data_IF_258554410057
#
_entry.id   IF_258554410057
#
_cell.length_a   1.000
_cell.length_b   1.000
_cell.length_c   1.000
_cell.angle_alpha   90.00
_cell.angle_beta   90.00
_cell.angle_gamma   90.00
#
_symmetry.space_group_name_H-M   'P 1'
#
loop_
_entity.id
_entity.type
_entity.pdbx_description
1 polymer ?
#
# COMPACT_ATOMS: atom_id res chain seq x y z
N UNK A 1 38.26 79.11 2.45
CA UNK A 1 39.52 78.44 3.05
C UNK A 1 39.18 77.31 3.84
N UNK A 2 38.65 77.46 5.05
CA UNK A 2 37.72 76.58 5.98
C UNK A 2 36.64 75.97 6.03
N UNK A 3 35.36 76.98 4.89
CA UNK A 3 34.35 75.90 4.61
C UNK A 3 34.58 75.49 3.60
N UNK A 4 35.43 75.18 2.25
CA UNK A 4 35.82 74.55 1.62
C UNK A 4 36.65 72.98 1.92
N UNK A 5 37.26 73.23 2.48
CA UNK A 5 38.00 72.11 3.96
C UNK A 5 36.64 70.99 4.07
N UNK A 6 35.97 71.72 4.83
CA UNK A 6 34.65 71.03 5.31
C UNK A 6 33.72 70.30 4.53
N UNK A 7 33.63 71.15 3.48
CA UNK A 7 32.66 70.26 2.50
C UNK A 7 33.20 69.50 1.34
N UNK A 8 34.83 69.40 1.28
CA UNK A 8 35.88 68.18 0.83
C UNK A 8 35.83 67.10 1.63
N UNK A 9 35.48 67.36 2.66
CA UNK A 9 35.92 65.91 4.21
C UNK A 9 33.60 65.38 3.94
N UNK A 10 33.65 66.21 3.65
CA UNK A 10 31.75 65.89 4.35
C UNK A 10 31.59 64.79 2.51
N UNK A 11 32.14 65.30 1.84
CA UNK A 11 31.85 64.85 0.00
C UNK A 11 32.49 63.27 -0.03
N UNK A 12 34.32 63.74 0.32
CA UNK A 12 34.67 62.44 0.76
C UNK A 12 33.79 61.27 1.51
N UNK A 13 33.28 61.58 2.59
CA UNK A 13 32.88 60.28 3.60
C UNK A 13 31.80 59.91 2.76
N UNK A 14 30.87 61.22 2.11
CA UNK A 14 29.47 60.34 1.34
C UNK A 14 29.88 59.87 0.33
N UNK A 15 31.11 59.76 -0.57
CA UNK A 15 31.54 59.09 -1.61
C UNK A 15 31.98 57.68 -1.32
N UNK A 16 32.47 57.70 0.29
CA UNK A 16 33.01 56.36 0.98
C UNK A 16 32.09 55.46 1.50
N UNK A 17 30.81 56.57 2.04
CA UNK A 17 29.61 55.73 2.18
C UNK A 17 28.81 55.23 1.23
N UNK A 18 28.38 55.59 -0.20
CA UNK A 18 28.17 54.99 -1.57
C UNK A 18 29.11 54.07 -2.14
N UNK A 19 30.57 53.60 -2.04
CA UNK A 19 31.29 52.93 -2.31
C UNK A 19 30.60 51.17 -1.44
N UNK A 20 30.59 51.57 -0.20
CA UNK A 20 30.34 50.47 0.82
C UNK A 20 28.62 50.12 0.31
N UNK A 21 27.78 50.82 0.31
CA UNK A 21 26.82 50.71 -0.12
C UNK A 21 26.77 49.65 -1.55
N UNK A 22 27.25 50.20 -2.62
CA UNK A 22 27.69 49.33 -3.92
C UNK A 22 27.91 47.91 -3.93
N UNK A 23 29.06 47.89 -2.83
CA UNK A 23 29.38 46.48 -2.38
C UNK A 23 28.40 45.65 -1.58
N UNK A 24 27.77 46.08 -1.19
CA UNK A 24 26.41 45.63 -0.39
C UNK A 24 25.33 45.54 -1.77
N UNK A 25 25.21 46.22 -2.30
CA UNK A 25 24.65 45.75 -3.75
C UNK A 25 25.06 44.48 -4.49
N UNK A 26 25.71 44.92 -4.79
CA UNK A 26 26.69 43.25 -5.14
C UNK A 26 26.62 42.43 -4.84
N UNK A 27 26.74 41.85 -3.60
CA UNK A 27 26.97 41.24 -3.06
C UNK A 27 25.53 40.41 -2.57
N UNK A 28 24.64 41.19 -2.41
CA UNK A 28 22.88 41.07 -2.56
C UNK A 28 22.58 40.67 -3.73
N UNK A 29 23.14 40.97 -5.01
CA UNK A 29 23.24 40.44 -6.49
C UNK A 29 23.14 39.31 -6.51
N UNK A 30 24.43 38.63 -5.93
CA UNK A 30 24.92 37.57 -6.45
C UNK A 30 24.06 36.04 -4.80
N UNK A 31 23.90 36.77 -4.49
CA UNK A 31 23.11 35.59 -3.30
C UNK A 31 21.45 35.83 -3.55
N UNK A 32 20.90 36.86 -4.17
CA UNK A 32 19.72 36.93 -4.98
C UNK A 32 19.69 35.76 -6.30
N UNK A 33 21.02 35.99 -6.96
CA UNK A 33 20.86 35.03 -8.07
C UNK A 33 21.32 33.52 -7.38
N UNK A 34 22.29 32.83 -6.55
CA UNK A 34 22.43 31.79 -6.05
C UNK A 34 20.87 31.56 -5.08
N UNK A 35 20.10 31.96 -4.47
CA UNK A 35 18.71 31.43 -3.89
C UNK A 35 17.79 31.69 -5.41
N UNK A 36 17.46 31.73 -6.05
CA UNK A 36 16.86 31.91 -7.35
C UNK A 36 17.55 30.51 -8.25
N UNK A 37 18.74 29.93 -8.40
CA UNK A 37 19.23 28.71 -8.80
C UNK A 37 18.66 27.86 -7.66
N UNK A 38 19.16 27.61 -6.44
CA UNK A 38 18.69 26.63 -5.76
C UNK A 38 17.00 26.53 -5.47
N UNK A 39 16.07 27.67 -5.60
CA UNK A 39 14.21 27.71 -5.51
C UNK A 39 14.19 26.88 -7.15
N UNK A 40 14.86 26.89 -7.86
CA UNK A 40 14.74 26.39 -9.38
C UNK A 40 14.64 24.81 -9.04
N UNK A 41 16.32 24.79 -8.74
CA UNK A 41 16.66 22.84 -8.23
C UNK A 41 15.73 22.30 -7.39
N UNK A 42 15.28 22.87 -6.87
CA UNK A 42 14.21 22.49 -5.82
C UNK A 42 12.77 22.24 -5.93
N UNK A 43 12.38 22.92 -7.25
CA UNK A 43 11.32 22.68 -8.08
C UNK A 43 11.32 21.82 -9.06
N UNK A 44 12.34 21.63 -9.65
CA UNK A 44 12.14 20.96 -10.32
C UNK A 44 12.51 19.65 -9.53
N UNK A 45 13.25 19.17 -8.37
CA UNK A 45 13.23 17.86 -7.96
C UNK A 45 11.99 17.83 -7.35
N UNK A 46 11.28 18.62 -6.62
CA UNK A 46 9.66 18.23 -6.20
C UNK A 46 8.88 17.66 -7.09
N UNK A 47 8.84 18.38 -9.22
CA UNK A 47 8.25 18.03 -10.06
C UNK A 47 8.39 15.90 -9.76
N UNK A 48 10.09 16.07 -10.33
CA UNK A 48 10.47 14.97 -10.57
C UNK A 48 9.69 13.80 -9.60
N UNK A 49 10.29 13.77 -8.12
CA UNK A 49 9.10 13.02 -7.23
C UNK A 49 7.95 13.15 -6.70
N UNK A 50 7.33 13.72 -7.64
CA UNK A 50 5.49 13.79 -7.61
C UNK A 50 5.58 12.83 -8.97
N UNK A 51 5.88 13.04 -10.06
CA UNK A 51 5.93 12.41 -10.99
C UNK A 51 6.32 10.53 -10.56
N UNK A 52 7.10 10.36 -9.88
CA UNK A 52 7.89 8.78 -9.17
C UNK A 52 6.51 8.19 -8.33
N UNK A 53 5.79 9.44 -7.68
CA UNK A 53 5.04 9.02 -6.51
C UNK A 53 3.83 8.71 -7.32
N UNK A 54 3.54 9.49 -8.52
CA UNK A 54 2.27 9.06 -9.11
C UNK A 54 2.43 7.96 -9.78
N UNK A 55 3.45 7.70 -10.32
CA UNK A 55 3.59 6.24 -11.15
C UNK A 55 3.61 4.71 -10.00
N UNK A 56 4.14 5.05 -8.90
CA UNK A 56 4.61 4.11 -7.58
C UNK A 56 2.81 3.94 -7.31
N UNK A 57 2.16 5.01 -7.28
CA UNK A 57 0.49 4.62 -6.69
C UNK A 57 -0.07 3.74 -7.89
N UNK A 58 -0.33 4.23 -9.29
CA UNK A 58 -0.97 3.62 -10.59
C UNK A 58 -0.36 2.11 -10.18
N UNK A 59 0.75 1.53 -9.88
CA UNK A 59 1.38 0.23 -9.80
C UNK A 59 0.93 -0.22 -8.79
N UNK A 60 0.98 0.59 -7.24
CA UNK A 60 0.66 -0.31 -6.04
C UNK A 60 -1.13 -0.66 -6.73
N UNK A 61 -1.76 0.36 -6.74
CA UNK A 61 -3.35 0.23 -7.34
C UNK A 61 -3.31 -1.12 -8.16
N UNK A 62 -2.73 -1.34 -9.40
CA UNK A 62 -2.81 -2.70 -9.92
C UNK A 62 -2.61 -3.61 -9.48
N UNK A 63 -1.17 -3.79 -8.54
CA UNK A 63 -1.15 -5.23 -7.85
C UNK A 63 -2.07 -5.68 -6.90
N UNK A 64 -2.57 -4.65 -6.12
CA UNK A 64 -3.63 -5.18 -5.17
C UNK A 64 -4.94 -5.33 -6.25
N UNK A 65 -5.49 -4.79 -7.44
CA UNK A 65 -6.35 -4.79 -8.01
C UNK A 65 -5.97 -6.78 -8.75
N UNK A 66 -4.85 -7.14 -9.17
CA UNK A 66 -4.36 -8.38 -9.01
C UNK A 66 -3.99 -9.67 -8.22
N UNK A 67 -3.64 -9.29 -6.87
CA UNK A 67 -4.35 -9.50 -5.51
C UNK A 67 -5.50 -10.28 -5.01
N UNK A 68 -6.43 -9.11 -5.05
CA UNK A 68 -7.94 -9.47 -4.78
C UNK A 68 -8.54 -10.13 -5.98
N UNK A 69 -7.82 -10.00 -7.02
CA UNK A 69 -8.36 -10.95 -8.32
C UNK A 69 -7.77 -12.62 -7.88
N UNK A 70 -6.48 -12.87 -7.59
CA UNK A 70 -5.81 -13.95 -7.23
C UNK A 70 -7.06 -14.13 -5.90
N UNK A 71 -7.39 -13.77 -4.75
CA UNK A 71 -7.72 -14.13 -3.60
C UNK A 71 -9.22 -14.57 -4.15
N UNK A 72 -10.05 -13.93 -5.25
CA UNK A 72 -11.74 -14.55 -5.73
C UNK A 72 -11.81 -15.72 -5.81
N UNK A 73 -10.38 -16.46 -6.82
CA UNK A 73 -10.20 -17.87 -7.77
C UNK A 73 -10.31 -18.90 -6.74
N UNK A 74 -9.52 -18.26 -5.95
CA UNK A 74 -9.08 -19.38 -4.30
C UNK A 74 -10.38 -19.86 -3.74
N UNK A 75 -11.19 -18.57 -3.20
CA UNK A 75 -11.87 -19.02 -2.35
C UNK A 75 -13.57 -19.14 -2.49
N UNK A 76 -13.71 -19.17 -3.68
CA UNK A 76 -15.00 -20.11 -3.95
C UNK A 76 -15.02 -21.66 -3.90
N UNK A 77 -15.53 -22.64 -2.47
CA UNK A 77 -15.30 -24.10 -2.38
C UNK A 77 -15.12 -24.65 -3.43
N UNK A 78 -14.63 -24.81 -4.86
CA UNK A 78 -15.10 -25.87 -5.56
C UNK A 78 -15.88 -27.27 -5.00
N UNK A 79 -17.20 -27.30 -5.09
CA UNK A 79 -17.87 -28.36 -4.32
C UNK A 79 -17.45 -29.38 -5.44
N UNK A 80 -16.71 -30.66 -3.95
CA UNK A 80 -16.10 -31.58 -4.75
C UNK A 80 -17.11 -32.58 -5.69
N UNK A 81 -17.41 -32.83 -7.11
CA UNK A 81 -18.81 -33.14 -7.53
C UNK A 81 -18.25 -34.81 -7.08
N UNK A 82 -19.04 -35.79 -6.63
CA UNK A 82 -19.05 -36.78 -6.02
C UNK A 82 -18.21 -37.99 -6.53
N UNK A 83 -18.35 -37.96 -8.45
CA UNK A 83 -17.31 -38.80 -8.85
C UNK A 83 -15.90 -38.65 -9.18
N UNK A 84 -15.12 -37.24 -8.78
CA UNK A 84 -13.84 -37.02 -8.36
C UNK A 84 -13.50 -37.25 -7.26
N UNK A 85 -14.03 -37.61 -5.76
CA UNK A 85 -13.39 -38.01 -4.42
C UNK A 85 -13.59 -39.43 -4.54
N UNK A 86 -12.75 -40.21 -4.79
CA UNK A 86 -12.12 -41.62 -4.14
C UNK A 86 -12.12 -41.82 -2.87
N UNK A 87 -11.33 -41.00 -1.96
CA UNK A 87 -11.33 -41.30 -0.44
C UNK A 87 -11.73 -39.92 0.22
N UNK A 88 -11.42 -40.40 1.58
CA UNK A 88 -12.35 -38.96 2.40
C UNK A 88 -10.39 -37.52 2.64
N UNK A 89 -11.23 -36.98 2.03
CA UNK A 89 -10.40 -35.52 2.18
C UNK A 89 -9.12 -35.47 3.37
N UNK A 90 -9.84 -35.55 4.62
CA UNK A 90 -9.09 -35.62 5.91
C UNK A 90 -8.46 -36.98 6.60
N UNK A 91 -8.67 -38.17 6.02
CA UNK A 91 -8.18 -39.66 6.38
C UNK A 91 -8.31 -40.10 5.25
N UNK A 92 -8.01 -39.76 4.30
CA UNK A 92 -7.00 -40.87 3.30
C UNK A 92 -8.19 -42.02 2.56
N UNK A 93 -8.99 -42.49 3.57
CA UNK A 93 -9.48 -43.65 3.50
C UNK A 93 -10.45 -44.22 2.10
N UNK A 94 -11.01 -44.56 1.37
CA UNK A 94 -11.07 -44.98 0.19
C UNK A 94 -12.87 -45.20 0.52
N UNK A 95 -14.02 -44.30 -0.44
CA UNK A 95 -15.08 -44.81 0.08
C UNK A 95 -15.65 -45.98 -0.48
N UNK A 96 -16.90 -46.42 -0.24
CA UNK A 96 -17.23 -47.97 -0.78
C UNK A 96 -19.06 -47.73 -0.11
N UNK A 97 -19.69 -48.47 -0.74
CA UNK A 97 -21.25 -48.31 -0.11
C UNK A 97 -21.17 -48.11 1.96
N UNK A 98 -20.30 -49.38 1.98
CA UNK A 98 -20.52 -49.32 3.49
C UNK A 98 -19.86 -47.47 4.49
N UNK A 99 -19.40 -46.72 3.39
CA UNK A 99 -18.55 -46.05 4.05
C UNK A 99 -18.86 -44.60 2.92
N UNK A 100 -19.88 -44.19 2.99
CA UNK A 100 -20.66 -42.89 2.05
C UNK A 100 -19.80 -41.29 2.17
N UNK A 101 -20.33 -40.86 1.37
CA UNK A 101 -19.46 -39.55 0.97
C UNK A 101 -20.24 -38.46 1.58
N UNK A 102 -19.96 -37.76 2.27
CA UNK A 102 -20.47 -36.19 3.14
C UNK A 102 -19.64 -35.08 2.71
N UNK A 103 -19.97 -33.98 1.94
CA UNK A 103 -19.81 -32.40 2.03
C UNK A 103 -19.59 -31.54 3.28
N UNK A 104 -18.13 -31.15 3.15
CA UNK A 104 -18.75 -30.30 4.31
C UNK A 104 -19.20 -28.43 3.74
N UNK A 105 -19.97 -27.92 4.05
CA UNK A 105 -21.18 -26.99 3.43
C UNK A 105 -19.91 -25.53 3.40
N UNK A 106 -18.77 -25.59 4.41
CA UNK A 106 -17.85 -24.27 4.45
C UNK A 106 -16.38 -24.68 3.06
N UNK A 107 -15.82 -25.72 3.23
CA UNK A 107 -14.79 -25.82 2.44
C UNK A 107 -15.43 -26.73 0.76
N UNK A 108 -16.47 -27.01 0.67
CA UNK A 108 -16.91 -27.96 -0.63
C UNK A 108 -16.30 -29.12 -0.27
N UNK A 109 -15.11 -29.79 -0.28
CA UNK A 109 -14.71 -30.74 -0.09
C UNK A 109 -15.40 -32.08 0.40
N UNK A 110 -14.98 -33.59 0.35
CA UNK A 110 -15.60 -34.51 0.94
C UNK A 110 -15.16 -35.50 1.79
N UNK A 111 -16.02 -35.81 2.72
CA UNK A 111 -15.44 -36.37 3.96
C UNK A 111 -16.31 -37.40 4.16
N UNK A 112 -15.76 -38.84 5.23
CA UNK A 112 -16.17 -39.69 5.60
C UNK A 112 -17.37 -39.00 7.19
N UNK A 113 -18.15 -40.06 7.33
CA UNK A 113 -19.19 -39.50 8.52
C UNK A 113 -18.50 -39.18 9.79
N UNK A 114 -17.17 -40.10 10.40
CA UNK A 114 -16.21 -39.54 11.56
C UNK A 114 -15.55 -38.10 11.17
N UNK A 115 -15.03 -37.88 10.15
CA UNK A 115 -14.41 -36.93 10.27
C UNK A 115 -15.16 -35.50 9.70
N UNK A 116 -16.61 -35.59 9.30
CA UNK A 116 -17.32 -34.75 9.13
C UNK A 116 -18.52 -34.81 10.28
N UNK A 117 -18.44 -35.35 11.58
CA UNK A 117 -19.84 -35.34 12.53
C UNK A 117 -20.40 -34.28 12.78
N UNK A 118 -19.94 -32.99 12.85
CA UNK A 118 -20.16 -31.67 13.18
C UNK A 118 -21.26 -30.79 12.31
N UNK A 119 -22.26 -29.62 13.01
CA UNK A 119 -22.94 -28.73 12.65
C UNK A 119 -22.09 -27.22 12.91
N UNK A 120 -22.13 -26.27 12.13
CA UNK A 120 -21.99 -25.02 12.68
C UNK A 120 -22.69 -24.05 11.45
N UNK A 121 -23.86 -23.15 12.31
CA UNK A 121 -24.52 -21.77 11.69
C UNK A 121 -23.43 -21.34 10.51
N UNK A 122 -23.86 -21.42 9.45
CA UNK A 122 -22.83 -20.25 8.34
C UNK A 122 -23.58 -19.35 7.57
N UNK A 123 -23.60 -18.43 7.40
CA UNK A 123 -23.97 -17.27 6.98
C UNK A 123 -24.97 -17.71 5.93
N UNK A 124 -25.87 -17.26 5.15
CA UNK A 124 -27.07 -17.59 4.09
C UNK A 124 -27.54 -19.04 4.72
N UNK A 125 -27.30 -19.87 6.06
CA UNK A 125 -28.33 -20.76 6.15
C UNK A 125 -29.27 -20.74 7.59
N UNK A 126 -30.37 -21.36 7.46
CA UNK A 126 -31.44 -21.20 8.10
C UNK A 126 -31.28 -21.80 9.98
N UNK A 127 -30.40 -23.15 9.59
CA UNK A 127 -30.38 -24.15 10.15
C UNK A 127 -28.76 -24.85 10.50
N UNK A 128 -28.27 -25.10 11.03
CA UNK A 128 -26.49 -25.26 11.39
C UNK A 128 -26.47 -26.35 9.97
N UNK A 129 -25.73 -26.29 9.45
CA UNK A 129 -24.73 -27.22 8.17
C UNK A 129 -23.65 -28.02 8.47
N UNK A 130 -23.67 -29.32 8.25
CA UNK A 130 -22.51 -30.35 8.15
C UNK A 130 -21.12 -29.27 7.83
N UNK A 131 -19.97 -29.83 8.70
CA UNK A 131 -18.85 -28.97 8.38
C UNK A 131 -18.13 -30.54 8.99
N UNK A 132 -16.81 -30.20 8.11
CA UNK A 132 -15.56 -31.06 8.37
C UNK A 132 -14.86 -30.35 10.01
N UNK A 133 -13.93 -31.63 10.29
CA UNK A 133 -13.51 -31.36 11.68
C UNK A 133 -12.65 -30.14 11.64
N UNK A 134 -11.96 -30.06 10.41
CA UNK A 134 -10.99 -28.75 10.33
C UNK A 134 -12.07 -27.42 10.30
N UNK A 135 -13.16 -27.57 9.54
CA UNK A 135 -13.22 -26.03 9.56
C UNK A 135 -14.42 -25.48 10.48
N UNK A 136 -14.75 -26.82 11.22
CA UNK A 136 -15.36 -26.43 12.90
C UNK A 136 -14.64 -25.92 13.99
N UNK A 137 -13.14 -26.39 13.94
CA UNK A 137 -12.18 -25.57 14.99
C UNK A 137 -12.07 -24.49 14.41
N UNK A 138 -11.66 -24.02 12.90
CA UNK A 138 -11.54 -22.48 12.50
C UNK A 138 -13.05 -21.66 13.32
N UNK A 139 -14.10 -22.06 12.98
CA UNK A 139 -15.51 -21.52 13.32
C UNK A 139 -15.92 -21.13 14.95
N UNK A 140 -15.02 -22.27 15.69
CA UNK A 140 -15.25 -21.92 17.31
C UNK A 140 -13.68 -20.87 17.78
N UNK A 141 -12.93 -20.09 16.81
CA UNK A 141 -11.74 -19.86 17.25
C UNK A 141 -12.15 -18.14 16.90
N UNK A 142 -13.33 -18.12 15.82
CA UNK A 142 -13.64 -16.65 15.49
C UNK A 142 -15.01 -16.35 16.69
#
# INVERSE_FOLDING_TARGET
MMRDRDKISMLTQEVESLKSIGQKYLALQEEQHTLKTQYNEAQKTLEEVGATLSENKLQLAELLEKEAKAQTVEESPTWTHDKDATACTACAKEFSIARRKHHCRRCGHIFCAACSDKTVALAGNTKPVRVCDACYAEVRLT
#
